data_IF_263948301486
#
_entry.id   IF_263948301486
#
_cell.length_a   1.000
_cell.length_b   1.000
_cell.length_c   1.000
_cell.angle_alpha   90.00
_cell.angle_beta   90.00
_cell.angle_gamma   90.00
#
_symmetry.space_group_name_H-M   'P 1'
#
loop_
_entity.id
_entity.type
_entity.pdbx_description
1 polymer ?
#
# COMPACT_ATOMS: atom_id res chain seq x y z
N UNK A 1 -8.23 -21.89 -8.40
CA UNK A 1 -7.96 -20.78 -8.07
C UNK A 1 -8.90 -20.43 -7.11
N UNK A 2 -8.34 -19.76 -6.20
CA UNK A 2 -9.33 -19.15 -4.64
C UNK A 2 -10.25 -18.08 -4.90
N UNK A 3 -11.33 -18.52 -4.36
CA UNK A 3 -12.78 -17.75 -4.69
C UNK A 3 -12.42 -16.54 -3.51
N UNK A 4 -13.32 -15.49 -3.28
CA UNK A 4 -13.07 -14.24 -2.08
C UNK A 4 -14.22 -14.21 -1.91
N UNK A 5 -14.89 -14.16 -0.79
CA UNK A 5 -16.13 -13.67 -0.44
C UNK A 5 -16.35 -12.21 -0.14
N UNK A 6 -16.98 -11.53 -0.01
CA UNK A 6 -17.09 -10.13 0.03
C UNK A 6 -15.97 -9.29 -1.19
N UNK A 7 -15.67 -9.66 -2.24
CA UNK A 7 -14.48 -9.21 -2.69
C UNK A 7 -14.73 -7.34 -3.17
N UNK A 8 -16.22 -7.37 -3.92
CA UNK A 8 -16.42 -5.95 -3.87
C UNK A 8 -16.36 -4.62 -3.07
N UNK A 9 -16.07 -5.25 -1.96
CA UNK A 9 -15.39 -4.23 -0.73
C UNK A 9 -13.93 -3.35 -1.45
N UNK A 10 -13.19 -3.92 -1.83
CA UNK A 10 -11.81 -3.90 -2.34
C UNK A 10 -12.26 -3.34 -3.94
N UNK A 11 -12.33 -4.52 -4.75
CA UNK A 11 -12.16 -4.30 -6.08
C UNK A 11 -13.38 -2.86 -6.57
N UNK A 12 -14.47 -3.06 -6.11
CA UNK A 12 -15.05 -1.39 -6.70
C UNK A 12 -14.15 -0.22 -6.77
N UNK A 13 -13.55 0.20 -5.06
CA UNK A 13 -12.82 1.43 -5.02
C UNK A 13 -11.56 0.99 -5.74
N UNK A 14 -11.02 0.27 -5.77
CA UNK A 14 -9.68 -0.09 -6.54
C UNK A 14 -9.85 -0.12 -7.72
N UNK A 15 -10.60 -0.75 -8.71
CA UNK A 15 -10.70 -0.65 -9.98
C UNK A 15 -11.28 1.06 -10.60
N UNK A 16 -11.99 1.63 -9.21
CA UNK A 16 -12.54 3.29 -9.85
C UNK A 16 -10.68 3.93 -9.65
N UNK A 17 -10.25 3.77 -8.28
CA UNK A 17 -9.13 4.90 -8.71
C UNK A 17 -7.63 4.10 -9.59
N UNK A 18 -7.86 2.87 -9.77
CA UNK A 18 -6.90 2.68 -11.35
C UNK A 18 -7.35 3.27 -12.19
N UNK A 19 -8.65 3.19 -13.22
CA UNK A 19 -9.27 4.21 -13.46
C UNK A 19 -8.90 5.49 -14.20
N UNK A 20 -9.50 6.28 -12.76
CA UNK A 20 -9.40 7.89 -13.01
C UNK A 20 -8.17 8.15 -12.93
N UNK A 21 -6.55 7.42 -12.33
CA UNK A 21 -5.46 8.01 -12.43
C UNK A 21 -4.97 7.17 -13.03
N UNK A 22 -5.43 6.25 -14.30
CA UNK A 22 -5.04 5.45 -15.44
C UNK A 22 -3.86 5.02 -14.78
N UNK A 23 -3.68 4.39 -13.83
CA UNK A 23 -2.60 3.41 -13.21
C UNK A 23 -2.01 1.85 -13.89
N UNK A 24 -2.97 1.52 -14.88
CA UNK A 24 -2.89 0.30 -15.25
C UNK A 24 -2.84 0.36 -16.95
N UNK A 25 -1.71 0.37 -17.75
CA UNK A 25 -1.79 0.05 -18.76
C UNK A 25 -1.89 -1.53 -19.79
N UNK A 26 -1.89 -1.50 -21.08
CA UNK A 26 -1.90 -3.02 -21.35
C UNK A 26 -0.01 -3.43 -21.63
N UNK A 27 -0.62 -4.49 -20.74
CA UNK A 27 0.97 -4.83 -21.24
C UNK A 27 2.02 -4.71 -19.87
N UNK A 28 1.16 -4.03 -18.63
CA UNK A 28 2.09 -3.56 -17.46
C UNK A 28 2.02 -4.92 -16.90
N UNK A 29 3.85 -4.89 -15.90
CA UNK A 29 4.22 -6.26 -15.04
C UNK A 29 4.42 -5.62 -13.63
N UNK A 30 3.55 -5.59 -13.15
CA UNK A 30 3.19 -5.11 -11.06
C UNK A 30 4.08 -5.59 -10.91
N UNK A 31 4.91 -5.14 -10.12
CA UNK A 31 5.32 -5.56 -8.76
C UNK A 31 4.84 -5.18 -7.54
N UNK A 32 3.77 -6.01 -6.62
CA UNK A 32 3.43 -5.41 -5.54
C UNK A 32 4.35 -5.63 -4.62
N UNK A 33 4.71 -4.70 -3.58
CA UNK A 33 5.28 -4.52 -2.57
C UNK A 33 4.40 -5.55 -1.21
N UNK A 34 4.42 -6.18 -0.88
CA UNK A 34 3.78 -7.07 0.46
C UNK A 34 4.61 -7.49 1.39
N UNK A 35 4.16 -6.45 2.56
CA UNK A 35 4.91 -7.04 3.57
C UNK A 35 4.91 -7.84 4.96
N UNK A 36 3.72 -8.29 4.53
CA UNK A 36 3.04 -9.35 5.08
C UNK A 36 1.73 -8.91 5.98
N UNK A 37 1.92 -7.26 6.30
CA UNK A 37 0.68 -6.63 6.57
C UNK A 37 -0.63 -6.91 5.40
N UNK A 38 -2.39 -6.63 6.50
CA UNK A 38 -3.34 -7.02 5.87
C UNK A 38 -3.41 -6.11 4.61
N UNK A 39 -3.00 -4.55 4.41
CA UNK A 39 -3.27 -3.95 3.26
C UNK A 39 -2.50 -3.87 2.25
N UNK A 40 -1.34 -4.89 2.06
CA UNK A 40 -0.05 -5.43 1.08
C UNK A 40 -1.25 -6.82 0.57
N UNK A 41 -1.41 -7.78 1.64
CA UNK A 41 -1.64 -8.84 1.52
C UNK A 41 -3.05 -8.41 0.96
N UNK A 42 -4.29 -7.42 1.01
CA UNK A 42 -5.34 -7.67 0.26
C UNK A 42 -5.69 -6.86 -1.18
N UNK A 43 -4.25 -6.01 -1.31
CA UNK A 43 -3.98 -4.85 -2.31
C UNK A 43 -3.27 -6.04 -3.60
N UNK A 44 -2.98 -7.16 -3.06
CA UNK A 44 -2.01 -8.46 -3.73
C UNK A 44 -3.29 -9.33 -4.18
N UNK A 45 -4.50 -9.83 -3.55
CA UNK A 45 -5.10 -10.32 -4.06
C UNK A 45 -6.06 -9.69 -4.38
N UNK A 46 -6.76 -8.81 -4.53
CA UNK A 46 -7.22 -8.13 -5.44
C UNK A 46 -6.97 -7.52 -7.02
N UNK A 47 -5.44 -6.95 -7.29
CA UNK A 47 -5.25 -6.96 -7.96
C UNK A 47 -4.69 -8.42 -8.84
N UNK A 48 -4.49 -9.22 -8.40
CA UNK A 48 -4.72 -10.85 -8.95
C UNK A 48 -6.16 -11.34 -9.14
N UNK A 49 -6.95 -10.98 -8.48
CA UNK A 49 -8.59 -11.21 -8.93
C UNK A 49 -8.86 -10.32 -10.53
N UNK A 50 -8.34 -9.04 -10.22
CA UNK A 50 -8.93 -7.51 -10.84
C UNK A 50 -8.08 -8.17 -12.54
N UNK A 51 -6.91 -8.82 -12.51
CA UNK A 51 -6.60 -8.81 -13.87
C UNK A 51 -7.42 -10.36 -14.64
N UNK A 52 -8.25 -10.50 -14.19
CA UNK A 52 -8.73 -11.95 -14.85
C UNK A 52 -10.21 -11.11 -15.61
N UNK A 53 -10.96 -9.93 -15.38
CA UNK A 53 -11.89 -9.40 -15.76
C UNK A 53 -11.36 -8.21 -16.00
N UNK A 54 -10.87 -7.23 -15.48
CA UNK A 54 -9.97 -6.62 -16.18
C UNK A 54 -9.82 -6.34 -17.62
N UNK A 55 -10.34 -4.97 -18.70
CA UNK A 55 -10.05 -4.82 -20.37
C UNK A 55 -8.43 -4.79 -20.67
N UNK A 56 -8.12 -4.27 -19.74
CA UNK A 56 -6.16 -4.17 -20.10
C UNK A 56 -5.68 -5.44 -19.73
N UNK A 57 -4.87 -6.12 -20.26
CA UNK A 57 -4.03 -7.28 -19.86
C UNK A 57 -2.76 -6.92 -18.83
N UNK A 58 -2.36 -7.19 -17.42
CA UNK A 58 -1.76 -6.81 -17.23
C UNK A 58 -0.70 -8.07 -16.34
N UNK A 59 0.29 -8.42 -15.83
CA UNK A 59 1.01 -9.40 -14.87
C UNK A 59 1.22 -8.61 -13.91
N UNK A 60 0.75 -9.98 -12.41
CA UNK A 60 1.43 -9.22 -10.72
C UNK A 60 2.63 -9.70 -10.53
N UNK A 61 3.36 -9.79 -9.66
CA UNK A 61 4.46 -10.34 -8.81
C UNK A 61 4.61 -9.92 -7.84
N UNK A 62 4.78 -10.33 -6.63
CA UNK A 62 4.32 -10.36 -5.27
C UNK A 62 6.10 -10.15 -4.67
N UNK A 63 6.43 -9.17 -4.34
CA UNK A 63 7.80 -8.87 -3.73
C UNK A 63 7.63 -9.13 -1.98
N UNK A 64 8.48 -9.43 -1.40
CA UNK A 64 8.62 -9.27 0.09
C UNK A 64 10.49 -8.72 0.23
N UNK A 65 10.27 -7.76 1.22
CA UNK A 65 11.52 -6.83 1.16
C UNK A 65 11.31 -7.39 3.13
N UNK A 66 12.46 -8.84 2.47
CA UNK A 66 12.57 -9.23 4.03
C UNK A 66 13.91 -8.06 5.26
N UNK A 67 13.74 -7.95 6.44
CA UNK A 67 14.26 -7.30 7.04
C UNK A 67 15.57 -7.67 7.46
N UNK A 68 15.90 -9.24 8.00
CA UNK A 68 16.08 -10.18 9.00
C UNK A 68 15.82 -9.85 9.91
N UNK A 69 14.40 -9.56 10.28
CA UNK A 69 13.66 -9.69 11.51
C UNK A 69 13.31 -10.65 12.24
N UNK A 70 13.49 -12.45 11.06
CA UNK A 70 13.12 -13.69 11.90
C UNK A 70 11.74 -13.70 11.45
N UNK A 71 10.82 -13.01 10.46
CA UNK A 71 9.57 -13.32 9.93
C UNK A 71 8.89 -14.38 8.91
N UNK A 72 8.18 -14.46 9.47
CA UNK A 72 7.53 -16.06 8.74
C UNK A 72 6.95 -15.55 7.44
N UNK A 73 7.22 -15.82 6.35
CA UNK A 73 6.61 -15.45 4.90
C UNK A 73 5.98 -17.09 4.34
N UNK A 74 6.10 -17.74 4.98
CA UNK A 74 5.57 -19.23 4.28
C UNK A 74 4.19 -19.04 3.86
N UNK A 75 3.15 -18.24 4.67
CA UNK A 75 1.68 -18.42 4.40
C UNK A 75 1.96 -16.88 3.30
N UNK A 76 2.16 -15.98 3.01
CA UNK A 76 2.41 -15.58 1.66
C UNK A 76 2.46 -16.22 0.46
N UNK A 77 3.56 -16.73 1.10
CA UNK A 77 4.39 -17.80 -0.27
C UNK A 77 3.04 -18.73 -0.74
N UNK A 78 2.80 -19.48 0.30
CA UNK A 78 1.21 -20.29 0.06
C UNK A 78 0.11 -19.26 -0.88
N UNK A 79 -0.47 -18.52 0.11
CA UNK A 79 -1.55 -17.31 -0.89
C UNK A 79 -1.15 -17.15 -2.27
N UNK A 80 0.48 -16.28 -2.62
CA UNK A 80 0.82 -15.82 -3.63
C UNK A 80 0.41 -17.30 -5.00
N UNK A 81 0.66 -18.96 -4.12
CA UNK A 81 0.52 -20.40 -5.55
C UNK A 81 -0.85 -20.21 -5.53
N UNK A 82 -1.98 -20.21 -4.04
CA UNK A 82 -3.21 -20.40 -4.42
C UNK A 82 -3.96 -19.52 -5.66
N UNK A 83 -3.44 -18.24 -6.12
CA UNK A 83 -3.72 -17.04 -6.71
C UNK A 83 -2.98 -16.85 -7.82
N UNK A 84 -2.06 -18.07 -8.16
CA UNK A 84 -1.39 -17.58 -9.38
C UNK A 84 -0.71 -16.59 -9.39
N UNK A 85 0.21 -16.48 -8.63
CA UNK A 85 1.29 -15.04 -8.44
C UNK A 85 2.70 -15.59 -8.13
N UNK A 86 3.40 -15.17 -8.85
CA UNK A 86 4.97 -14.88 -8.59
C UNK A 86 5.33 -14.79 -7.44
N UNK A 87 6.44 -15.07 -6.57
CA UNK A 87 6.29 -14.87 -5.46
C UNK A 87 8.22 -14.46 -5.17
N UNK A 88 8.65 -13.13 -5.04
CA UNK A 88 9.85 -13.47 -4.83
C UNK A 88 10.42 -12.60 -3.40
N UNK A 89 11.13 -13.26 -2.62
CA UNK A 89 11.53 -12.84 -1.25
C UNK A 89 12.75 -12.13 -1.31
N UNK A 90 13.51 -11.13 -1.23
CA UNK A 90 14.90 -10.11 -1.20
C UNK A 90 14.83 -10.17 0.44
N UNK A 91 15.89 -11.30 0.60
CA UNK A 91 16.62 -11.06 1.98
C UNK A 91 17.45 -9.60 2.39
N UNK A 92 17.48 -9.10 3.33
CA UNK A 92 18.22 -8.46 3.50
C UNK A 92 18.79 -8.28 4.91
N UNK A 93 19.89 -7.13 5.12
CA UNK A 93 20.36 -6.91 6.55
C UNK A 93 20.11 -5.51 6.93
N UNK A 94 18.73 -5.00 6.56
CA UNK A 94 18.13 -3.97 6.92
C UNK A 94 18.15 -3.45 8.31
N UNK A 95 17.22 -4.47 8.81
CA UNK A 95 17.18 -3.94 10.49
C UNK A 95 18.94 -4.06 10.80
N UNK A 96 19.20 -4.62 10.57
CA UNK A 96 20.75 -4.22 11.49
C UNK A 96 21.76 -2.99 11.13
N UNK A 97 21.41 -2.67 9.80
CA UNK A 97 21.63 -1.23 9.64
C UNK A 97 21.21 -0.06 10.44
N UNK A 98 20.00 -0.44 10.33
CA UNK A 98 18.71 0.86 11.09
C UNK A 98 19.10 0.64 12.68
N UNK A 99 19.20 -0.56 13.17
CA UNK A 99 19.76 -0.81 14.34
C UNK A 99 20.95 0.33 15.09
N UNK A 100 22.39 -0.04 13.98
CA UNK A 100 23.51 0.25 14.11
C UNK A 100 23.63 1.59 14.44
N UNK A 101 22.49 2.67 13.42
CA UNK A 101 22.13 3.84 12.90
C UNK A 101 20.84 4.55 13.80
N UNK A 102 21.26 4.64 15.13
CA UNK A 102 19.92 4.16 16.04
C UNK A 102 18.73 6.52 15.49
N UNK A 103 19.99 6.75 14.71
CA UNK A 103 19.90 8.48 14.96
C UNK A 103 18.63 8.59 14.04
N UNK A 104 18.35 7.58 12.79
CA UNK A 104 17.37 7.38 11.45
C UNK A 104 16.24 6.66 12.06
N UNK A 105 16.24 5.55 12.43
CA UNK A 105 14.96 4.69 13.07
C UNK A 105 14.30 4.12 11.26
N UNK A 106 12.86 4.80 11.83
CA UNK A 106 12.31 4.17 10.68
C UNK A 106 12.14 5.13 9.10
N UNK A 107 12.93 6.34 9.13
CA UNK A 107 13.05 7.05 7.53
C UNK A 107 14.07 6.19 7.10
N UNK A 108 14.75 5.96 7.90
CA UNK A 108 15.92 5.13 6.48
C UNK A 108 15.61 3.54 6.23
N UNK A 109 14.75 2.94 7.22
CA UNK A 109 14.26 1.59 7.04
C UNK A 109 13.57 1.79 5.69
N UNK A 110 12.37 2.77 6.13
CA UNK A 110 11.43 3.14 4.95
C UNK A 110 12.11 2.95 3.47
N UNK A 111 13.47 3.93 3.62
CA UNK A 111 14.32 4.41 2.89
C UNK A 111 14.79 3.07 1.92
N UNK A 112 15.50 2.57 2.86
CA UNK A 112 16.15 1.41 1.69
C UNK A 112 15.52 0.25 1.64
N UNK A 113 14.03 0.06 2.09
CA UNK A 113 13.08 -1.10 1.91
C UNK A 113 12.25 -0.55 0.13
N UNK A 114 12.07 1.15 0.42
CA UNK A 114 11.64 1.44 -1.00
C UNK A 114 13.10 1.09 -2.43
N UNK A 115 14.51 1.16 -1.91
CA UNK A 115 15.29 1.18 -2.42
C UNK A 115 15.38 -0.50 -3.44
N UNK A 116 15.75 -1.60 -2.46
CA UNK A 116 15.22 -3.01 -2.32
C UNK A 116 14.03 -3.54 -3.22
N UNK A 117 12.69 -2.93 -2.61
CA UNK A 117 11.91 -3.22 -3.82
C UNK A 117 11.84 -2.76 -4.95
N UNK A 118 12.66 -1.67 -5.54
CA UNK A 118 12.46 -1.09 -6.94
C UNK A 118 13.54 -1.77 -7.61
N UNK A 119 15.02 -2.14 -6.79
CA UNK A 119 16.20 -2.75 -7.60
C UNK A 119 15.55 -4.10 -7.90
N UNK A 120 14.89 -4.80 -7.30
CA UNK A 120 14.27 -6.03 -7.40
C UNK A 120 12.69 -6.13 -8.58
N UNK A 121 12.46 -4.89 -8.63
CA UNK A 121 10.71 -4.74 -9.13
C UNK A 121 11.79 -4.48 -10.96
N UNK A 122 12.88 -3.98 -11.29
CA UNK A 122 13.36 -3.45 -11.94
C UNK A 122 13.78 -4.73 -12.88
N UNK A 123 14.65 -5.86 -12.05
CA UNK A 123 15.53 -6.95 -12.29
C UNK A 123 14.63 -7.59 -12.64
N UNK A 124 12.88 -7.66 -12.58
CA UNK A 124 11.72 -8.65 -12.91
C UNK A 124 11.43 -8.03 -14.13
N UNK A 125 11.87 -7.12 -14.62
CA UNK A 125 11.47 -6.39 -15.89
C UNK A 125 9.87 -6.09 -15.49
N UNK A 126 9.59 -5.29 -14.44
CA UNK A 126 8.36 -4.97 -13.71
C UNK A 126 8.55 -3.14 -14.32
N UNK A 127 7.30 -2.52 -14.95
CA UNK A 127 7.10 -1.51 -15.21
C UNK A 127 6.46 -0.73 -13.88
N UNK A 128 6.12 -1.56 -13.29
CA UNK A 128 5.14 -0.43 -12.50
C UNK A 128 5.18 -1.32 -10.91
N UNK A 129 5.54 -0.21 -9.65
CA UNK A 129 5.40 -0.91 -8.16
C UNK A 129 3.97 -0.21 -7.86
N UNK A 130 3.60 -1.35 -6.91
CA UNK A 130 1.78 -0.76 -6.82
C UNK A 130 2.26 -1.05 -4.74
N UNK A 131 1.53 -0.39 -4.10
CA UNK A 131 2.00 -0.24 -2.29
C UNK A 131 0.38 0.47 -2.02
N UNK A 132 0.17 -0.37 -1.03
CA UNK A 132 -0.76 -0.76 -0.59
C UNK A 132 -1.46 0.45 0.72
N UNK A 133 -1.36 1.68 0.12
CA UNK A 133 -1.84 2.52 1.33
C UNK A 133 -3.51 3.05 0.48
N UNK A 134 -3.93 2.90 1.65
CA UNK A 134 -5.65 3.52 1.81
C UNK A 134 -5.71 4.31 1.77
N UNK A 135 -7.08 4.98 1.57
CA UNK A 135 -7.93 6.05 2.06
C UNK A 135 -7.42 6.77 3.17
N UNK A 136 -7.51 5.99 4.29
CA UNK A 136 -6.99 6.54 6.09
C UNK A 136 -5.53 6.73 6.13
N UNK A 137 -4.85 6.34 5.22
CA UNK A 137 -3.26 6.87 5.36
C UNK A 137 -3.37 8.16 4.54
N UNK A 138 -4.12 8.26 3.61
CA UNK A 138 -4.16 9.70 2.50
C UNK A 138 -4.51 10.74 3.43
N UNK A 139 -5.10 10.55 4.41
CA UNK A 139 -6.07 11.48 5.45
C UNK A 139 -5.14 11.50 6.56
N UNK A 140 -4.37 10.43 6.93
CA UNK A 140 -3.21 10.54 8.27
C UNK A 140 -2.08 11.55 7.45
N UNK A 141 -1.72 10.91 6.67
CA UNK A 141 -0.43 12.09 5.94
C UNK A 141 -0.72 13.36 5.45
N UNK A 142 -1.59 13.79 5.23
CA UNK A 142 -2.23 14.88 5.01
C UNK A 142 -1.81 16.12 6.50
N UNK A 143 -2.98 15.01 7.67
CA UNK A 143 -2.50 15.69 8.69
C UNK A 143 -1.24 15.53 9.75
N UNK A 144 -0.61 14.70 9.17
CA UNK A 144 0.36 14.67 9.54
C UNK A 144 1.77 15.26 9.31
N UNK A 145 1.56 15.92 8.24
CA UNK A 145 2.59 16.97 7.18
C UNK A 145 2.09 18.21 7.84
N UNK A 146 0.66 18.65 7.86
CA UNK A 146 0.09 19.76 8.64
C UNK A 146 0.54 20.25 10.11
N UNK A 147 0.70 19.29 10.80
CA UNK A 147 0.56 19.39 12.46
C UNK A 147 2.29 19.11 12.43
N UNK A 148 3.28 18.41 11.94
CA UNK A 148 4.21 18.26 12.37
C UNK A 148 5.33 18.65 11.24
N UNK A 149 5.18 18.93 10.38
CA UNK A 149 5.93 19.61 9.03
C UNK A 149 4.90 20.92 8.86
N UNK A 150 4.19 21.60 9.39
CA UNK A 150 3.66 22.59 8.34
C UNK A 150 3.61 22.67 6.88
N UNK A 151 3.16 21.69 6.65
CA UNK A 151 2.85 21.52 4.95
C UNK A 151 1.57 20.74 4.62
N UNK A 152 1.00 21.38 3.63
CA UNK A 152 -0.20 20.71 2.82
C UNK A 152 0.17 19.84 1.58
N UNK A 153 0.69 18.70 2.35
CA UNK A 153 1.18 17.27 1.10
C UNK A 153 0.41 15.95 1.40
N UNK A 154 0.46 15.10 0.84
CA UNK A 154 0.31 14.18 0.76
C UNK A 154 1.14 12.99 0.04
N UNK A 155 0.86 11.55 -0.23
CA UNK A 155 1.17 11.15 -1.46
C UNK A 155 0.70 11.07 -3.05
N UNK A 156 1.48 11.09 -3.53
CA UNK A 156 0.75 10.94 -4.99
C UNK A 156 0.18 9.63 -5.01
N UNK A 157 -1.30 9.52 -6.04
CA UNK A 157 -2.20 8.31 -6.02
C UNK A 157 -0.96 7.43 -7.48
N UNK A 158 -0.28 8.28 -8.43
CA UNK A 158 0.09 7.69 -9.22
C UNK A 158 1.11 8.58 -9.06
N UNK A 159 3.03 8.37 -9.21
CA UNK A 159 3.68 9.11 -9.78
C UNK A 159 5.32 8.33 -10.67
N UNK A 160 5.57 8.79 -11.06
CA UNK A 160 7.18 8.49 -11.78
C UNK A 160 8.55 9.20 -11.06
N UNK A 161 8.73 8.18 -10.25
CA UNK A 161 10.15 9.37 -9.39
C UNK A 161 11.13 9.42 -10.25
N UNK A 162 11.86 10.85 -10.18
CA UNK A 162 12.87 11.51 -11.17
C UNK A 162 13.87 10.40 -11.44
N UNK A 163 14.38 9.82 -12.31
CA UNK A 163 15.48 9.42 -12.79
C UNK A 163 15.37 7.87 -13.09
N UNK A 164 13.71 7.32 -12.73
CA UNK A 164 13.60 6.15 -12.39
C UNK A 164 12.67 5.90 -13.87
N UNK A 165 12.52 4.46 -14.22
CA UNK A 165 11.43 4.38 -15.55
C UNK A 165 10.53 3.48 -14.58
N UNK A 166 9.94 3.55 -13.49
CA UNK A 166 9.08 2.60 -13.30
C UNK A 166 8.04 3.22 -12.57
N UNK A 167 7.10 3.57 -12.83
CA UNK A 167 5.67 4.05 -11.93
C UNK A 167 5.02 3.34 -10.20
N UNK A 168 5.28 4.45 -9.68
CA UNK A 168 4.61 3.92 -8.35
C UNK A 168 3.21 4.32 -8.49
N UNK A 169 2.40 3.47 -7.64
CA UNK A 169 1.01 3.55 -8.23
C UNK A 169 0.31 2.75 -6.68
N UNK A 170 -0.72 3.53 -6.59
CA UNK A 170 -1.53 3.02 -5.00
C UNK A 170 -2.89 2.71 -4.94
N UNK A 171 -3.37 1.53 -5.78
CA UNK A 171 -4.92 1.02 -6.18
C UNK A 171 -5.89 1.35 -4.97
N UNK A 172 -5.40 1.32 -3.25
CA UNK A 172 -6.35 1.53 -2.17
C UNK A 172 -6.39 2.40 -2.23
N UNK A 173 -6.01 3.78 -2.53
CA UNK A 173 -6.44 5.30 -1.98
C UNK A 173 -7.90 5.46 -1.97
N UNK A 174 -8.57 4.79 -2.64
CA UNK A 174 -9.97 4.56 -2.15
C UNK A 174 -10.93 3.69 -1.16
N UNK A 175 -10.28 3.19 -1.02
CA UNK A 175 -10.11 1.87 -0.31
C UNK A 175 -10.10 1.98 1.41
N UNK A 176 -10.96 2.11 2.18
CA UNK A 176 -10.94 2.30 3.80
C UNK A 176 -10.43 1.08 4.22
N UNK A 177 -9.04 1.53 5.64
CA UNK A 177 -9.19 0.51 6.58
C UNK A 177 -10.23 -0.57 6.94
N UNK A 178 -11.34 0.05 7.18
CA UNK A 178 -12.27 -0.76 7.50
C UNK A 178 -12.66 -1.83 6.35
N UNK A 179 -12.95 -1.43 5.64
CA UNK A 179 -13.29 -2.67 4.42
C UNK A 179 -11.63 -3.39 3.75
N UNK A 180 -10.68 -3.23 3.98
CA UNK A 180 -9.16 -3.89 4.01
C UNK A 180 -9.78 -4.75 5.18
N UNK A 181 -9.53 -4.48 6.48
CA UNK A 181 -9.77 -5.50 7.57
C UNK A 181 -11.09 -5.98 7.31
N UNK A 182 -11.81 -5.70 6.85
CA UNK A 182 -13.66 -6.90 6.65
C UNK A 182 -13.05 -8.00 5.54
N UNK A 183 -12.55 -7.57 4.67
CA UNK A 183 -11.91 -8.53 3.66
C UNK A 183 -11.11 -9.62 3.91
N UNK A 184 -10.20 -8.75 4.49
CA UNK A 184 -9.14 -9.87 5.14
C UNK A 184 -9.63 -11.53 6.22
N UNK A 185 -10.28 -10.19 7.07
CA UNK A 185 -10.79 -11.54 8.17
C UNK A 185 -11.93 -12.68 7.77
N UNK A 186 -13.14 -12.28 6.76
CA UNK A 186 -13.69 -12.99 5.95
C UNK A 186 -13.29 -14.33 5.10
N UNK A 187 -12.30 -13.66 4.42
CA UNK A 187 -10.96 -14.68 3.46
C UNK A 187 -10.02 -15.02 4.16
N UNK A 188 -9.68 -15.08 5.62
CA UNK A 188 -8.76 -15.74 6.55
C UNK A 188 -7.50 -15.57 5.93
N UNK A 189 -7.27 -14.36 5.06
CA UNK A 189 -5.79 -14.03 4.51
C UNK A 189 -4.91 -14.05 5.86
N UNK A 190 -3.58 -14.41 5.72
CA UNK A 190 -2.31 -14.13 5.86
C UNK A 190 -2.26 -13.03 6.49
N UNK A 191 -1.51 -13.39 7.68
CA UNK A 191 -1.38 -11.67 8.13
C UNK A 191 -0.21 -11.80 9.28
N UNK A 192 1.08 -12.01 8.52
CA UNK A 192 2.79 -11.91 9.35
C UNK A 192 2.46 -10.50 10.20
N UNK A 193 3.28 -11.82 11.72
CA UNK A 193 3.51 -10.83 12.70
C UNK A 193 4.77 -10.01 12.52
N UNK A 194 4.47 -8.76 12.50
CA UNK A 194 5.29 -8.01 12.71
C UNK A 194 6.94 -8.35 14.16
N UNK A 195 7.54 -8.00 14.00
CA UNK A 195 8.73 -8.14 14.75
C UNK A 195 9.68 -6.96 15.51
N UNK A 196 9.29 -5.80 14.69
CA UNK A 196 9.69 -5.18 14.76
C UNK A 196 9.50 -4.08 16.00
N UNK A 197 10.66 -3.86 16.75
CA UNK A 197 10.49 -3.14 17.85
C UNK A 197 10.20 -2.04 18.04
N UNK A 198 10.47 -1.13 16.98
CA UNK A 198 10.04 0.28 16.93
C UNK A 198 8.22 0.41 15.97
N UNK A 199 8.21 -0.77 16.29
CA UNK A 199 6.51 -0.34 15.82
C UNK A 199 5.39 0.21 16.55
N UNK A 200 5.67 0.37 17.75
CA UNK A 200 4.83 1.16 18.87
C UNK A 200 5.08 2.70 18.63
N UNK A 201 4.19 3.90 19.08
CA UNK A 201 4.58 4.83 19.41
C UNK A 201 5.19 5.74 18.35
N UNK A 202 4.83 5.78 17.34
CA UNK A 202 5.16 6.99 15.84
C UNK A 202 3.70 7.73 16.12
N UNK A 203 4.34 9.31 15.46
CA UNK A 203 3.77 10.43 15.38
C UNK A 203 2.71 9.46 14.23
N UNK A 204 2.34 8.92 13.35
CA UNK A 204 1.02 8.14 12.84
C UNK A 204 0.33 7.94 13.52
N UNK A 205 0.81 6.72 14.45
CA UNK A 205 -0.22 6.32 15.41
C UNK A 205 -1.37 7.52 16.51
N UNK A 206 -0.36 8.51 17.05
CA UNK A 206 -1.09 9.58 17.38
C UNK A 206 -2.10 10.60 16.65
N UNK A 207 -1.74 10.86 15.06
CA UNK A 207 -2.55 11.27 14.33
C UNK A 207 -3.44 10.26 13.94
N UNK A 208 -3.48 9.03 13.49
CA UNK A 208 -4.49 7.70 13.72
C UNK A 208 -5.75 8.07 15.12
N UNK A 209 -5.41 8.00 16.46
CA UNK A 209 -5.74 8.37 17.36
C UNK A 209 -7.04 9.70 17.44
N UNK A 210 -6.24 10.80 16.77
CA UNK A 210 -7.18 11.72 16.68
C UNK A 210 -7.76 12.01 15.90
N UNK A 211 -7.66 11.45 14.56
CA UNK A 211 -8.57 10.99 13.08
C UNK A 211 -10.21 10.40 14.02
N UNK A 212 -9.64 9.36 14.79
CA UNK A 212 -10.41 8.36 15.04
C UNK A 212 -11.06 8.81 15.98
N UNK A 213 -11.05 9.65 17.15
CA UNK A 213 -12.01 10.72 18.16
C UNK A 213 -12.62 11.62 17.44
N UNK A 214 -12.01 12.13 16.65
CA UNK A 214 -12.62 13.41 15.98
C UNK A 214 -14.30 12.51 15.00
N UNK A 215 -13.96 11.48 14.06
CA UNK A 215 -14.65 10.49 13.86
C UNK A 215 -15.87 10.04 14.76
N UNK A 216 -15.41 9.52 16.16
CA UNK A 216 -16.82 9.39 16.91
C UNK A 216 -17.43 10.61 17.46
N UNK A 217 -17.01 11.32 17.00
CA UNK A 217 -18.05 12.82 17.74
C UNK A 217 -18.40 13.17 17.16
N UNK A 218 -17.86 13.46 15.41
CA UNK A 218 -18.22 13.59 13.87
C UNK A 218 -18.26 13.09 12.78
N UNK A 219 -19.61 11.74 12.57
CA UNK A 219 -18.99 10.86 11.69
C UNK A 219 -18.65 11.62 10.45
N UNK A 220 -18.19 10.92 9.21
CA UNK A 220 -17.56 11.76 8.04
C UNK A 220 -16.18 12.07 7.73
N UNK A 221 -15.55 12.43 9.19
CA UNK A 221 -14.29 13.30 9.50
C UNK A 221 -13.30 12.79 8.05
N UNK A 222 -12.88 11.36 8.15
CA UNK A 222 -12.01 11.10 7.23
C UNK A 222 -12.50 11.19 5.87
N UNK A 223 -13.84 10.69 5.69
CA UNK A 223 -14.07 11.20 4.44
C UNK A 223 -14.19 12.49 3.87
N UNK A 224 -14.89 13.65 4.67
CA UNK A 224 -14.68 15.17 4.47
C UNK A 224 -12.83 15.84 3.75
N UNK A 225 -12.17 15.59 5.26
CA UNK A 225 -10.86 15.10 4.85
C UNK A 225 -10.23 14.89 3.02
N UNK A 226 -10.44 13.77 2.64
CA UNK A 226 -10.49 13.09 1.47
C UNK A 226 -10.80 14.01 0.55
N UNK A 227 -12.17 14.15 0.74
CA UNK A 227 -12.68 14.92 -0.04
C UNK A 227 -12.17 16.56 -0.30
N UNK A 228 -11.13 16.99 0.73
CA UNK A 228 -10.73 18.27 0.98
C UNK A 228 -9.57 18.05 -0.12
N UNK A 229 -8.70 16.92 0.04
CA UNK A 229 -7.89 16.53 -1.08
C UNK A 229 -8.12 16.87 -1.95
N UNK A 230 -9.18 15.91 -2.37
CA UNK A 230 -9.52 15.97 -4.34
C UNK A 230 -9.78 17.24 -4.50
N UNK A 231 -10.39 18.22 -3.90
CA UNK A 231 -11.00 19.06 -4.57
C UNK A 231 -10.22 20.38 -4.66
N UNK A 232 -8.93 20.53 -3.68
CA UNK A 232 -7.81 20.76 -3.95
C UNK A 232 -6.78 20.70 -4.85
N UNK A 233 -6.83 19.71 -5.32
CA UNK A 233 -5.82 18.83 -6.39
C UNK A 233 -4.43 18.61 -5.48
N UNK A 234 -4.27 18.24 -4.47
CA UNK A 234 -3.49 18.11 -3.66
C UNK A 234 -2.80 16.91 -4.20
N UNK A 235 -1.06 17.09 -4.29
CA UNK A 235 -0.59 16.29 -5.18
C UNK A 235 -1.20 14.98 -5.87
N UNK A 236 -1.48 15.49 -7.06
CA UNK A 236 -2.03 14.84 -8.43
C UNK A 236 -3.17 14.27 -8.02
N UNK A 237 -3.97 14.32 -6.94
CA UNK A 237 -5.29 14.35 -6.53
C UNK A 237 -6.33 14.69 -7.66
N UNK A 238 -7.19 14.60 -7.66
CA UNK A 238 -8.76 15.15 -8.78
C UNK A 238 -9.73 14.76 -8.13
N UNK A 239 -10.36 15.78 -8.48
CA UNK A 239 -12.10 15.38 -7.85
C UNK A 239 -12.80 15.17 -9.40
N UNK A 240 -12.92 13.66 -9.52
CA UNK A 240 -13.66 12.71 -10.69
C UNK A 240 -15.14 13.48 -10.13
N UNK A 241 -16.05 13.77 -9.33
CA UNK A 241 -17.24 13.82 -9.17
C UNK A 241 -17.72 11.98 -8.29
N UNK A 242 -18.82 12.26 -7.55
CA UNK A 242 -18.97 10.69 -6.95
C UNK A 242 -20.28 10.59 -7.71
#
# INVERSE_FOLDING_TARGET
>A
MKEFEKASLILSPLRRAVQNYGMIEEGDKIAVGVSGGKDSTALLCALALMRRFYPLKYEVVAITVDLGLGMDYTPIEKLCADIDVEYVRVETDISKIVFEKQSEGCSLCSRLRRGALHTEAERLGCTKVALGHTKDDVCQTLVMNLFYAGKIEVFWPKNTPDGRNMTLIRPLIYTTEKSVKEFCNKNALPIVKNNCPMDKNTVRQDVREMINEAEKKNKGVNHRIFRAIEKMGIDGFSDFGE
#
